data_IF_307494691101
#
_entry.id   IF_307494691101
#
_cell.length_a   1.000
_cell.length_b   1.000
_cell.length_c   1.000
_cell.angle_alpha   90.00
_cell.angle_beta   90.00
_cell.angle_gamma   90.00
#
_symmetry.space_group_name_H-M   'P 1'
#
loop_
_entity.id
_entity.type
_entity.pdbx_description
1 polymer ?
#
# COMPACT_ATOMS: atom_id res chain seq x y z
N UNK A 1 19.34 -4.45 3.06
CA UNK A 1 18.10 -3.28 3.47
C UNK A 1 17.30 -4.87 3.96
N UNK A 2 17.30 -4.88 5.07
CA UNK A 2 16.13 -5.86 5.65
C UNK A 2 14.56 -5.55 5.84
N UNK A 3 14.60 -6.84 4.62
CA UNK A 3 13.23 -7.25 4.44
C UNK A 3 12.74 -7.90 5.20
N UNK A 4 12.01 -7.37 6.28
CA UNK A 4 11.30 -7.87 7.60
C UNK A 4 9.57 -8.53 6.93
N UNK A 5 10.30 -9.59 6.05
CA UNK A 5 8.37 -10.47 5.82
C UNK A 5 8.70 -11.43 7.01
N UNK A 6 6.97 -11.56 7.59
CA UNK A 6 6.45 -11.97 8.33
C UNK A 6 5.41 -13.27 7.64
N UNK A 7 6.18 -14.92 8.74
CA UNK A 7 5.66 -15.79 8.18
C UNK A 7 3.91 -15.52 8.52
N UNK A 8 2.95 -16.23 8.01
CA UNK A 8 1.53 -17.05 8.26
C UNK A 8 1.59 -17.54 9.46
N UNK A 9 2.58 -18.24 9.78
CA UNK A 9 2.53 -19.12 11.00
C UNK A 9 3.24 -17.80 11.97
N UNK A 10 4.26 -17.30 11.98
CA UNK A 10 3.99 -15.75 12.97
C UNK A 10 3.24 -15.50 12.88
N UNK A 11 2.22 -14.89 12.34
CA UNK A 11 1.18 -14.13 12.34
C UNK A 11 0.20 -14.69 13.39
N UNK A 12 0.17 -15.81 12.99
CA UNK A 12 -0.86 -16.46 13.73
C UNK A 12 -0.31 -16.93 15.08
N UNK A 13 1.10 -17.50 15.41
CA UNK A 13 1.34 -17.71 16.56
C UNK A 13 1.06 -16.35 17.60
N UNK A 14 1.22 -14.97 16.95
CA UNK A 14 1.31 -14.20 17.63
C UNK A 14 0.27 -12.85 18.49
N UNK A 15 -1.26 -14.00 17.86
CA UNK A 15 -2.18 -13.72 17.85
C UNK A 15 -2.76 -12.35 17.87
N UNK A 16 -2.30 -11.89 16.73
CA UNK A 16 -2.33 -10.25 16.32
C UNK A 16 -3.54 -9.82 16.08
N UNK A 17 -3.79 -8.33 16.08
CA UNK A 17 -5.01 -7.85 15.14
C UNK A 17 -4.83 -7.64 13.84
N UNK A 18 -3.33 -7.55 13.02
CA UNK A 18 -3.49 -7.21 12.11
C UNK A 18 -2.01 -7.14 11.77
N UNK A 19 -1.92 -6.60 10.40
CA UNK A 19 -0.48 -6.39 9.79
C UNK A 19 -0.73 -4.99 8.90
N UNK A 20 0.80 -4.71 9.12
CA UNK A 20 0.66 -3.27 7.99
C UNK A 20 2.32 -3.54 7.50
N UNK A 21 1.82 -4.04 6.08
CA UNK A 21 3.15 -3.58 4.83
C UNK A 21 2.85 -2.03 4.29
N UNK A 22 4.38 -1.24 4.67
CA UNK A 22 4.18 0.03 4.19
C UNK A 22 5.42 -0.13 3.20
N UNK A 23 5.41 0.23 2.04
CA UNK A 23 5.83 0.25 1.02
C UNK A 23 6.28 1.24 0.36
N UNK A 24 7.52 1.82 -0.41
CA UNK A 24 7.99 3.10 -0.46
C UNK A 24 8.63 2.58 -1.73
N UNK A 25 8.52 3.01 -3.07
CA UNK A 25 8.57 3.09 -4.40
C UNK A 25 9.14 4.36 -5.08
N UNK A 26 10.24 3.98 -5.80
CA UNK A 26 11.19 5.33 -6.19
C UNK A 26 11.62 5.02 -7.86
N UNK A 27 11.36 5.96 -8.35
CA UNK A 27 12.12 6.29 -9.78
C UNK A 27 10.20 5.03 -10.85
N UNK A 28 8.86 5.55 -10.29
CA UNK A 28 7.90 5.35 -11.07
C UNK A 28 7.90 5.64 -12.18
N UNK A 29 6.79 5.02 -13.31
CA UNK A 29 6.33 5.40 -14.24
C UNK A 29 5.29 6.64 -14.08
N UNK A 30 6.11 8.18 -13.96
CA UNK A 30 5.11 9.24 -14.36
C UNK A 30 3.78 9.18 -14.59
N UNK A 31 3.34 8.54 -15.70
CA UNK A 31 2.11 8.51 -16.41
C UNK A 31 1.22 7.66 -15.43
N UNK A 32 1.30 6.57 -14.57
CA UNK A 32 0.72 5.83 -13.97
C UNK A 32 0.27 6.47 -12.63
N UNK A 33 1.61 7.48 -12.00
CA UNK A 33 1.16 7.75 -10.85
C UNK A 33 0.45 9.22 -10.75
N UNK A 34 0.49 9.86 -12.27
CA UNK A 34 -0.09 10.73 -12.55
C UNK A 34 -1.96 10.83 -12.82
N UNK A 35 -2.09 9.67 -12.85
CA UNK A 35 -3.15 8.84 -13.29
C UNK A 35 -4.40 8.86 -12.20
N UNK A 36 -5.35 9.65 -11.69
CA UNK A 36 -6.12 9.41 -10.83
C UNK A 36 -7.27 7.83 -11.09
N UNK A 37 -6.96 7.76 -12.50
CA UNK A 37 -8.38 5.99 -13.11
C UNK A 37 -6.90 5.04 -12.54
N UNK A 38 -6.27 5.28 -12.62
CA UNK A 38 -4.58 4.12 -12.51
C UNK A 38 -4.62 4.11 -10.84
N UNK A 39 -4.50 4.95 -10.48
CA UNK A 39 -4.76 4.94 -8.88
C UNK A 39 -5.54 4.21 -8.16
N UNK A 40 -6.93 4.44 -8.77
CA UNK A 40 -8.11 3.36 -8.42
C UNK A 40 -8.34 2.21 -9.03
N UNK A 41 -7.97 1.86 -10.02
CA UNK A 41 -7.06 0.89 -10.86
C UNK A 41 -6.75 0.05 -9.49
N UNK A 42 -5.07 0.25 -9.30
CA UNK A 42 -4.74 -0.03 -8.58
C UNK A 42 -5.26 -0.59 -7.19
N UNK A 43 -5.89 0.35 -6.56
CA UNK A 43 -6.92 0.23 -5.45
C UNK A 43 -7.40 -0.92 -5.17
N UNK A 44 -8.55 -1.17 -6.64
CA UNK A 44 -9.01 -2.17 -6.89
C UNK A 44 -8.34 -3.67 -6.78
N UNK A 45 -7.51 -3.55 -7.69
CA UNK A 45 -6.39 -4.74 -8.04
C UNK A 45 -5.58 -5.07 -6.42
N UNK A 46 -5.26 -4.40 -6.19
CA UNK A 46 -4.38 -4.94 -4.42
C UNK A 46 -5.16 -5.07 -3.71
N UNK A 47 -6.88 -4.31 -3.79
CA UNK A 47 -7.33 -5.38 -2.57
C UNK A 47 -8.19 -6.77 -3.21
N UNK A 48 -7.89 -7.57 -4.24
CA UNK A 48 -8.56 -8.76 -4.98
C UNK A 48 -7.52 -9.36 -4.54
N UNK A 49 -6.06 -8.95 -4.79
CA UNK A 49 -4.87 -9.79 -4.58
C UNK A 49 -4.99 -9.90 -3.44
N UNK A 50 -4.63 -9.15 -2.07
CA UNK A 50 -4.85 -10.10 -0.94
C UNK A 50 -5.91 -10.49 -0.20
N UNK A 51 -7.07 -10.42 -1.28
CA UNK A 51 -8.52 -11.42 -0.69
C UNK A 51 -9.33 -10.63 0.37
N UNK A 52 -9.05 -8.89 -0.04
CA UNK A 52 -10.24 -8.31 1.25
C UNK A 52 -11.22 -7.40 0.36
N UNK A 53 -12.05 -7.56 1.26
CA UNK A 53 -13.37 -7.27 0.64
C UNK A 53 -13.46 -5.24 0.68
N UNK A 54 -13.20 -4.90 -0.46
CA UNK A 54 -13.25 -3.05 -0.14
C UNK A 54 -15.21 -2.80 0.71
N UNK A 55 -14.95 -1.27 0.49
CA UNK A 55 -15.68 -0.84 1.06
C UNK A 55 -16.03 0.81 0.56
N UNK A 56 -16.88 0.48 -0.15
CA UNK A 56 -17.45 1.87 -0.90
C UNK A 56 -16.25 1.73 -2.16
N UNK A 57 -16.40 2.66 -3.01
CA UNK A 57 -15.17 3.44 -3.70
C UNK A 57 -13.92 4.16 -3.54
N UNK A 58 -12.70 3.74 -4.34
CA UNK A 58 -11.61 4.45 -3.80
C UNK A 58 -11.60 6.24 -3.35
N UNK A 59 -11.01 6.25 -2.83
CA UNK A 59 -11.47 7.95 -2.63
C UNK A 59 -9.68 8.54 -3.23
N UNK A 60 -9.79 8.95 -3.98
CA UNK A 60 -8.34 9.74 -4.77
C UNK A 60 -8.79 11.27 -5.06
N UNK A 61 -7.69 11.52 -4.67
CA UNK A 61 -7.94 13.06 -4.03
C UNK A 61 -6.45 13.76 -5.04
N UNK A 62 -6.82 14.58 -5.82
CA UNK A 62 -5.08 15.32 -6.30
C UNK A 62 -4.92 16.34 -5.70
N UNK A 63 -4.09 16.97 -4.81
CA UNK A 63 -3.92 18.54 -4.52
C UNK A 63 -2.41 18.42 -3.99
N UNK A 64 -2.41 19.70 -3.06
CA UNK A 64 -0.37 20.84 -3.19
C UNK A 64 -0.64 21.70 -3.85
N UNK A 65 -1.15 23.08 -3.24
CA UNK A 65 -0.82 24.27 -3.86
C UNK A 65 0.83 24.62 -4.28
N UNK A 66 1.33 23.76 -3.54
CA UNK A 66 3.13 24.07 -4.05
C UNK A 66 3.70 22.65 -5.08
N UNK A 67 3.79 23.45 -6.13
CA UNK A 67 4.17 22.44 -7.08
C UNK A 67 5.58 20.90 -6.68
N UNK A 68 6.20 21.18 -5.96
CA UNK A 68 6.89 20.43 -4.87
C UNK A 68 6.46 19.01 -4.16
N UNK A 69 4.92 19.28 -3.70
CA UNK A 69 4.32 18.82 -2.83
C UNK A 69 2.78 18.43 -3.50
N UNK A 70 3.12 18.61 -4.91
CA UNK A 70 1.80 18.04 -5.46
C UNK A 70 1.62 16.70 -5.94
N UNK A 71 0.56 16.09 -6.42
CA UNK A 71 0.57 14.82 -6.02
C UNK A 71 -1.08 14.20 -5.70
N UNK A 72 -1.07 13.10 -5.84
CA UNK A 72 -2.27 12.39 -5.80
C UNK A 72 -2.49 11.34 -4.43
N UNK A 73 -3.54 11.58 -3.15
CA UNK A 73 -3.31 10.75 -2.22
C UNK A 73 -4.95 9.67 -2.58
N UNK A 74 -4.62 8.52 -2.01
CA UNK A 74 -5.72 7.10 -2.38
C UNK A 74 -5.95 7.13 -0.80
N UNK A 75 -7.59 6.49 -0.44
CA UNK A 75 -8.12 6.28 0.60
C UNK A 75 -8.96 4.86 0.25
N UNK A 76 -8.49 3.52 0.41
CA UNK A 76 -9.56 2.55 -0.10
C UNK A 76 -9.87 1.57 1.49
N UNK A 77 -11.42 1.68 1.93
CA UNK A 77 -11.58 1.37 2.96
C UNK A 77 -12.29 0.10 2.94
N UNK A 78 -11.41 -1.25 3.63
CA UNK A 78 -11.55 -2.58 3.33
C UNK A 78 -12.05 -3.31 4.40
N UNK A 79 -12.61 -4.24 4.90
CA UNK A 79 -13.44 -4.58 5.57
C UNK A 79 -12.49 -4.66 7.01
N UNK A 80 -12.87 -3.76 8.00
CA UNK A 80 -12.41 -3.12 9.33
C UNK A 80 -10.52 -2.47 8.61
N UNK A 81 -10.41 -2.37 8.11
CA UNK A 81 -9.18 -1.68 7.44
C UNK A 81 -8.82 -0.61 6.09
N UNK A 82 -8.06 0.03 6.19
CA UNK A 82 -7.32 0.47 4.99
C UNK A 82 -6.21 0.02 4.09
N UNK A 83 -6.14 0.58 3.02
CA UNK A 83 -4.98 0.94 2.14
C UNK A 83 -5.34 2.07 1.64
N UNK A 84 -3.91 2.80 1.80
CA UNK A 84 -3.80 4.60 1.88
C UNK A 84 -2.62 4.67 0.95
N UNK A 85 -2.32 5.50 -0.10
CA UNK A 85 -1.27 5.97 -0.72
C UNK A 85 -1.08 7.48 -0.84
N UNK A 86 -0.10 7.68 -1.03
CA UNK A 86 0.59 9.21 -1.55
C UNK A 86 1.66 8.92 -2.75
N UNK A 87 1.24 10.05 -3.90
CA UNK A 87 1.42 9.63 -4.97
C UNK A 87 2.43 10.99 -5.30
N UNK A 88 3.85 11.39 -5.10
CA UNK A 88 4.66 12.35 -5.55
C UNK A 88 4.85 12.48 -6.82
N UNK A 89 4.26 13.52 -7.55
CA UNK A 89 4.59 13.62 -8.84
C UNK A 89 5.96 14.17 -9.10
N UNK A 90 6.72 15.18 -8.17
CA UNK A 90 8.03 15.65 -8.61
C UNK A 90 9.33 15.06 -8.69
N UNK A 91 9.24 13.64 -7.81
CA UNK A 91 10.35 12.33 -8.00
C UNK A 91 9.49 11.14 -8.38
N UNK A 92 8.84 11.08 -8.65
CA UNK A 92 8.39 10.12 -9.18
C UNK A 92 7.99 8.92 -7.92
N UNK A 93 7.62 9.08 -6.62
CA UNK A 93 7.89 8.54 -5.48
C UNK A 93 6.59 7.94 -5.11
N UNK A 94 6.04 7.05 -4.57
CA UNK A 94 4.82 6.26 -4.37
C UNK A 94 5.30 5.84 -2.87
N UNK A 95 4.31 6.05 -2.05
CA UNK A 95 4.07 5.75 -0.73
C UNK A 95 2.94 4.52 -0.41
N UNK A 96 2.93 3.46 -0.31
CA UNK A 96 1.66 2.97 0.14
C UNK A 96 1.61 1.96 1.17
N UNK A 97 0.25 2.28 2.38
CA UNK A 97 0.35 1.15 3.23
C UNK A 97 -0.80 0.17 3.40
N UNK A 98 -0.61 -0.61 3.23
CA UNK A 98 -1.51 -1.86 3.34
C UNK A 98 -1.94 -2.75 4.28
N UNK A 99 -3.16 -1.69 5.46
CA UNK A 99 -3.26 -2.37 6.84
C UNK A 99 -4.30 -3.58 6.85
N UNK A 100 -4.25 -5.05 7.12
CA UNK A 100 -5.31 -5.90 7.22
C UNK A 100 -5.18 -6.18 8.27
N UNK A 101 -6.69 -6.56 8.82
CA UNK A 101 -7.15 -7.59 9.52
C UNK A 101 -6.52 -9.44 9.27
N UNK A 102 -6.76 -9.39 8.23
CA UNK A 102 -6.11 -10.71 7.59
C UNK A 102 -4.48 -10.93 6.93
N UNK A 103 -3.84 -12.35 7.07
CA UNK A 103 -2.90 -12.33 6.67
C UNK A 103 -3.09 -12.60 5.16
N UNK A 104 -1.89 -11.57 4.63
CA UNK A 104 -1.54 -11.94 3.14
C UNK A 104 -0.24 -11.83 2.59
N UNK A 105 0.18 -12.77 1.76
CA UNK A 105 1.46 -12.28 1.29
C UNK A 105 2.07 -10.99 0.85
N UNK A 106 2.87 -10.42 1.82
CA UNK A 106 3.59 -9.24 1.79
C UNK A 106 4.63 -9.23 0.74
N UNK A 107 5.05 -10.53 -0.03
CA UNK A 107 6.09 -10.31 -1.20
C UNK A 107 5.41 -9.73 -2.46
N UNK A 108 4.15 -11.03 -2.41
CA UNK A 108 3.47 -10.59 -3.89
C UNK A 108 2.83 -8.85 -3.94
N UNK A 109 2.43 -8.51 -2.71
CA UNK A 109 1.70 -7.02 -2.35
C UNK A 109 2.85 -6.50 -3.02
N UNK A 110 3.89 -6.33 -2.23
CA UNK A 110 5.02 -5.46 -2.87
C UNK A 110 5.47 -5.41 -4.32
N UNK A 111 5.82 -6.64 -4.70
CA UNK A 111 6.11 -6.92 -6.54
C UNK A 111 4.80 -6.36 -7.31
N UNK A 112 3.80 -7.11 -6.94
CA UNK A 112 2.66 -6.19 -7.57
C UNK A 112 2.26 -4.56 -7.18
N UNK A 113 2.81 -4.36 -6.31
CA UNK A 113 3.01 -2.07 -6.39
C UNK A 113 4.06 -1.85 -7.29
N UNK A 114 4.85 -2.78 -7.01
CA UNK A 114 6.17 -2.69 -7.91
C UNK A 114 5.66 -2.04 -9.33
N UNK A 115 5.26 -3.53 -9.60
CA UNK A 115 5.00 -3.96 -10.97
C UNK A 115 4.19 -2.90 -11.52
N UNK A 116 3.20 -2.92 -11.33
CA UNK A 116 2.50 -1.44 -11.16
C UNK A 116 2.89 -0.25 -11.41
N UNK A 117 3.01 0.10 -11.08
CA UNK A 117 4.08 1.40 -11.32
C UNK A 117 5.34 1.48 -11.62
N UNK A 118 5.59 0.38 -12.02
CA UNK A 118 7.15 0.28 -13.11
C UNK A 118 8.65 0.90 -11.98
N UNK A 119 8.22 0.59 -10.87
CA UNK A 119 9.17 1.37 -10.25
C UNK A 119 10.96 0.61 -9.95
N UNK A 120 11.91 1.70 -10.45
CA UNK A 120 13.04 0.77 -10.26
C UNK A 120 13.98 0.36 -8.74
N UNK A 121 13.25 1.13 -7.92
CA UNK A 121 13.75 0.83 -6.64
C UNK A 121 12.93 0.36 -5.93
N UNK A 122 13.04 -0.03 -4.63
CA UNK A 122 11.89 -0.45 -3.49
C UNK A 122 12.62 -0.46 -2.30
N UNK A 123 11.79 -0.19 -1.15
CA UNK A 123 12.31 -0.27 0.11
C UNK A 123 10.36 -0.81 0.77
N UNK A 124 10.73 -1.87 1.76
CA UNK A 124 9.21 -1.98 2.31
C UNK A 124 9.18 -2.52 3.78
N UNK A 125 8.41 -2.28 5.06
CA UNK A 125 8.54 -3.09 5.87
C UNK A 125 7.41 -3.14 6.56
N UNK A 126 7.26 -4.72 6.99
CA UNK A 126 5.88 -5.28 7.82
C UNK A 126 5.92 -5.18 9.35
N UNK A 127 4.99 -4.61 9.94
CA UNK A 127 4.50 -4.25 11.06
C UNK A 127 3.20 -4.85 11.64
N UNK A 128 3.64 -6.15 12.67
CA UNK A 128 2.40 -6.92 13.02
C UNK A 128 1.82 -5.52 14.43
N UNK A 129 -0.05 -5.38 14.40
CA UNK A 129 -0.80 -4.58 15.58
C UNK A 129 -1.53 -5.18 15.93
N UNK A 130 -1.45 -4.94 17.15
CA UNK A 130 -2.08 -5.63 18.66
C UNK A 130 -1.28 -6.44 18.90
N UNK A 131 0.07 -6.32 19.02
CA UNK A 131 0.83 -7.71 18.88
C UNK A 131 0.97 -7.81 20.72
N UNK A 132 0.29 -6.80 21.41
CA UNK A 132 0.50 -6.35 23.21
C UNK A 132 -0.98 -6.52 23.66
N UNK A 133 -1.71 -7.44 24.24
CA UNK A 133 -2.48 -6.93 25.24
C UNK A 133 -1.83 -7.24 26.75
N UNK A 134 -0.91 -6.75 27.36
CA UNK A 134 -0.75 -6.85 28.48
C UNK A 134 -1.99 -6.06 29.27
#
# INVERSE_FOLDING_TARGET
MNNNTISESEYERRGVWGMLTSIDLFGCDHETISSGEKIKQYAIEVCDLIDMKRFGEPVVARFGEDPKVSGYSLAQLIETSLISGHFAETDNSVFIDIFSCKFYDQQKAVDFTKNFFKAQNLVFNTTLRGATKE
#
